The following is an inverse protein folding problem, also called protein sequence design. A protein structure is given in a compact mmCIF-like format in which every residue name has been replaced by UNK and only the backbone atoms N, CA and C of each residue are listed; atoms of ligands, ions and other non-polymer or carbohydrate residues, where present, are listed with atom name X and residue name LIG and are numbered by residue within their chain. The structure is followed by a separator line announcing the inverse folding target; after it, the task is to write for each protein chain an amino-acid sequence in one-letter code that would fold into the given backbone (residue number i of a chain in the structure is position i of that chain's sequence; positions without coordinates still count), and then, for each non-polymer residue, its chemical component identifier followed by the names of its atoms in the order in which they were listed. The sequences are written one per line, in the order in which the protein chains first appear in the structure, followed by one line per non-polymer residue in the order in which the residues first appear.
data_IF_651222081233
#
_entry.id   IF_651222081233
#
_cell.length_a   1.000
_cell.length_b   1.000
_cell.length_c   1.000
_cell.angle_alpha   90.00
_cell.angle_beta   90.00
_cell.angle_gamma   90.00
#
_symmetry.space_group_name_H-M   'P 1'
#
loop_
_entity.id
_entity.type
_entity.pdbx_description
1 polymer ?
#
# COMPACT_ATOMS: atom_id res chain seq x y z
N UNK A 1 5.14 -3.45 -11.71
CA UNK A 1 6.36 -2.37 -11.19
C UNK A 1 5.31 -1.48 -10.41
N UNK A 2 6.89 -1.37 -9.40
CA UNK A 2 6.29 -0.67 -8.09
C UNK A 2 6.55 0.72 -8.31
N UNK A 3 5.32 1.52 -7.57
CA UNK A 3 5.29 3.19 -7.44
C UNK A 3 7.20 3.78 -6.96
N UNK A 4 7.58 4.80 -7.22
CA UNK A 4 8.06 5.37 -6.51
C UNK A 4 8.22 5.55 -4.71
N UNK A 5 8.88 4.99 -4.32
CA UNK A 5 8.69 5.47 -3.04
C UNK A 5 8.62 6.31 -2.16
N UNK A 6 7.40 6.85 -1.11
CA UNK A 6 7.79 8.10 -0.53
C UNK A 6 7.77 7.69 0.82
N UNK A 7 7.69 6.57 0.94
CA UNK A 7 8.19 5.98 2.81
C UNK A 7 9.42 5.49 2.81
N UNK A 8 10.23 5.25 4.63
CA UNK A 8 11.07 4.70 4.33
C UNK A 8 10.40 2.84 4.08
N UNK A 9 9.15 2.78 4.85
CA UNK A 9 8.56 1.46 4.73
C UNK A 9 8.63 0.88 2.88
N UNK A 10 7.90 1.48 2.18
CA UNK A 10 7.85 1.39 0.58
C UNK A 10 9.04 1.12 0.19
N UNK A 11 10.22 2.30 0.61
CA UNK A 11 11.46 1.41 0.34
C UNK A 11 12.21 0.25 0.39
N UNK A 12 12.18 -0.59 1.67
CA UNK A 12 12.07 -2.02 1.97
C UNK A 12 11.15 -2.51 1.51
N UNK A 13 10.08 -2.80 1.05
CA UNK A 13 8.76 -2.96 0.34
C UNK A 13 9.48 -3.21 -1.10
N UNK A 14 10.02 -2.39 -1.59
CA UNK A 14 11.06 -2.45 -3.24
C UNK A 14 11.90 -3.54 -3.16
N UNK A 15 12.96 -3.37 -1.98
CA UNK A 15 14.22 -3.57 -2.04
C UNK A 15 13.60 -5.80 -2.01
N UNK A 16 12.48 -5.92 -1.14
CA UNK A 16 12.13 -6.98 -1.20
C UNK A 16 11.65 -7.89 -2.07
N UNK A 17 10.67 -6.78 -2.98
CA UNK A 17 9.95 -7.17 -5.06
C UNK A 17 10.77 -7.61 -5.41
N UNK A 18 12.39 -6.88 -5.80
CA UNK A 18 13.13 -6.96 -6.04
C UNK A 18 14.10 -8.24 -5.91
N UNK A 19 14.27 -8.65 -4.63
CA UNK A 19 15.28 -10.06 -3.96
C UNK A 19 13.82 -11.00 -4.30
N UNK A 20 12.70 -10.84 -4.00
CA UNK A 20 12.11 -12.01 -5.04
C UNK A 20 12.09 -12.64 -6.24
N UNK A 21 11.72 -11.05 -7.50
CA UNK A 21 11.65 -11.32 -8.46
C UNK A 21 12.98 -11.73 -9.02
N UNK A 22 14.69 -11.74 -8.30
CA UNK A 22 15.75 -12.19 -8.79
C UNK A 22 15.51 -13.51 -8.77
N UNK A 23 15.14 -14.23 -7.32
CA UNK A 23 14.95 -15.46 -6.97
C UNK A 23 13.71 -15.72 -8.53
N UNK A 24 12.64 -15.26 -8.52
CA UNK A 24 11.64 -16.41 -9.48
C UNK A 24 12.59 -16.00 -10.70
N UNK A 25 12.53 -15.25 -11.10
CA UNK A 25 13.62 -15.20 -12.68
C UNK A 25 14.80 -16.32 -12.47
N UNK A 26 15.52 -16.66 -11.55
CA UNK A 26 16.11 -17.47 -11.83
C UNK A 26 15.47 -18.85 -11.59
N UNK A 27 14.96 -19.20 -11.12
CA UNK A 27 13.91 -20.04 -11.08
C UNK A 27 12.96 -20.59 -12.57
N UNK A 28 12.24 -19.03 -13.01
CA UNK A 28 11.79 -19.72 -14.16
C UNK A 28 12.56 -19.80 -15.39
N UNK A 29 14.00 -19.05 -15.20
CA UNK A 29 15.23 -19.13 -16.33
C UNK A 29 15.47 -20.69 -16.13
N UNK A 30 15.77 -21.07 -15.28
CA UNK A 30 16.21 -22.64 -15.14
C UNK A 30 15.14 -23.70 -15.61
N UNK A 31 14.09 -23.46 -14.95
CA UNK A 31 13.24 -24.22 -15.46
C UNK A 31 12.56 -24.02 -17.10
N UNK A 32 12.49 -22.82 -17.56
CA UNK A 32 12.09 -22.88 -19.05
C UNK A 32 13.46 -23.32 -19.68
N UNK A 33 14.91 -22.59 -19.23
CA UNK A 33 15.88 -24.04 -19.72
C UNK A 33 15.50 -25.43 -20.45
N UNK A 34 15.64 -26.22 -18.89
CA UNK A 34 15.37 -27.18 -18.77
C UNK A 34 14.42 -28.04 -19.70
N UNK A 35 13.21 -27.18 -19.63
CA UNK A 35 11.79 -27.86 -20.64
C UNK A 35 12.36 -27.32 -21.82
N UNK A 36 13.09 -26.37 -22.41
CA UNK A 36 12.90 -26.20 -23.41
C UNK A 36 14.24 -27.24 -23.92
N UNK A 37 15.18 -27.67 -23.31
CA UNK A 37 16.31 -28.63 -23.80
C UNK A 37 15.49 -30.51 -23.93
N UNK A 38 14.22 -30.55 -22.74
CA UNK A 38 13.64 -31.70 -23.42
C UNK A 38 12.56 -31.79 -24.48
N UNK A 39 12.37 -30.97 -24.96
CA UNK A 39 11.63 -30.21 -26.21
C UNK A 39 12.83 -30.98 -27.50
N UNK A 40 14.30 -30.53 -27.59
CA UNK A 40 14.71 -30.89 -28.72
C UNK A 40 15.63 -32.08 -28.06
N UNK A 41 15.81 -32.49 -27.17
CA UNK A 41 16.47 -34.17 -27.00
C UNK A 41 15.80 -35.34 -27.14
N UNK A 42 16.98 -35.72 -27.91
CA UNK A 42 16.15 -37.06 -29.16
C UNK A 42 16.62 -38.32 -28.05
N UNK A 43 17.38 -37.80 -27.09
CA UNK A 43 17.89 -38.78 -26.11
C UNK A 43 16.47 -39.86 -24.73
N UNK A 44 16.45 -41.06 -24.48
CA UNK A 44 15.36 -41.26 -22.87
C UNK A 44 15.98 -42.58 -22.81
N UNK A 45 15.73 -42.60 -21.50
CA UNK A 45 15.91 -43.84 -20.71
C UNK A 45 14.84 -44.20 -20.08
N UNK A 46 14.15 -45.31 -20.60
CA UNK A 46 13.31 -46.20 -20.25
C UNK A 46 13.02 -46.66 -19.23
N UNK A 47 14.73 -46.87 -18.79
CA UNK A 47 14.22 -47.96 -17.41
C UNK A 47 14.47 -47.35 -16.49
N UNK A 48 14.49 -46.00 -16.27
CA UNK A 48 14.35 -45.17 -15.10
C UNK A 48 13.29 -45.25 -14.37
N UNK A 49 13.13 -45.91 -12.94
CA UNK A 49 11.74 -46.09 -12.36
C UNK A 49 12.38 -44.91 -11.10
N UNK A 50 13.69 -44.60 -10.21
CA UNK A 50 13.62 -44.05 -8.86
C UNK A 50 14.69 -43.14 -9.28
N UNK A 51 15.26 -42.13 -8.88
CA UNK A 51 16.77 -41.81 -8.56
C UNK A 51 16.49 -40.94 -7.79
N UNK A 52 16.99 -41.55 -6.26
CA UNK A 52 16.61 -40.86 -5.03
C UNK A 52 17.77 -40.02 -4.52
N UNK A 53 18.49 -39.36 -5.59
CA UNK A 53 19.28 -38.83 -5.28
C UNK A 53 19.27 -37.36 -5.74
N UNK A 54 18.71 -37.69 -6.97
CA UNK A 54 18.14 -35.78 -7.58
C UNK A 54 16.71 -35.71 -6.49
N UNK A 55 15.86 -36.58 -6.32
CA UNK A 55 15.16 -36.04 -5.47
C UNK A 55 14.77 -35.75 -4.25
N UNK A 56 16.41 -35.89 -3.78
CA UNK A 56 17.20 -35.43 -2.33
C UNK A 56 17.50 -34.04 -2.87
N UNK A 57 18.00 -33.86 -3.57
CA UNK A 57 18.46 -32.62 -3.88
C UNK A 57 17.09 -31.69 -4.45
N UNK A 58 16.30 -31.84 -5.25
CA UNK A 58 15.24 -30.89 -5.71
C UNK A 58 14.25 -30.74 -4.39
N UNK A 59 14.58 -31.30 -3.70
CA UNK A 59 13.26 -31.53 -2.19
C UNK A 59 14.08 -30.51 -1.14
N UNK A 60 15.48 -30.20 -1.07
CA UNK A 60 16.15 -29.49 -0.22
C UNK A 60 16.84 -27.92 -1.22
N UNK A 61 16.87 -28.20 -2.05
CA UNK A 61 17.27 -26.44 -2.63
C UNK A 61 15.96 -25.82 -2.78
N UNK A 62 14.46 -26.22 -2.96
CA UNK A 62 13.46 -25.22 -3.04
C UNK A 62 13.10 -25.06 -1.37
N UNK A 63 12.97 -26.13 -0.65
CA UNK A 63 13.17 -25.57 0.93
C UNK A 63 14.14 -24.57 1.76
N UNK A 64 15.47 -24.40 0.77
CA UNK A 64 16.90 -23.24 0.81
C UNK A 64 16.14 -21.85 0.94
N UNK A 65 15.56 -22.05 -0.69
CA UNK A 65 15.52 -20.68 -1.31
C UNK A 65 13.88 -20.29 -0.60
N UNK A 66 12.79 -20.61 -0.08
CA UNK A 66 11.89 -20.60 0.71
C UNK A 66 12.37 -20.07 2.01
N UNK A 67 13.45 -20.27 2.19
CA UNK A 67 13.99 -19.80 4.11
C UNK A 67 14.80 -18.30 3.41
N UNK A 68 15.28 -18.26 2.23
CA UNK A 68 15.63 -16.99 1.45
C UNK A 68 14.43 -15.76 1.24
N UNK A 69 13.79 -16.38 1.25
CA UNK A 69 12.29 -15.04 0.91
C UNK A 69 11.49 -15.00 2.34
N UNK A 70 11.76 -15.81 3.16
CA UNK A 70 11.16 -15.78 4.34
C UNK A 70 11.97 -15.36 5.67
N UNK A 71 12.92 -15.19 5.69
CA UNK A 71 13.24 -14.01 6.30
C UNK A 71 13.13 -12.48 5.92
N UNK A 72 14.06 -12.00 5.38
CA UNK A 72 13.43 -10.86 5.10
C UNK A 72 11.88 -10.27 5.06
N UNK A 73 10.91 -10.87 4.52
CA UNK A 73 9.46 -11.05 4.47
C UNK A 73 9.17 -11.05 6.28
N UNK A 74 9.63 -11.66 6.85
CA UNK A 74 9.21 -11.77 8.55
C UNK A 74 9.61 -10.41 9.11
N UNK A 75 10.83 -10.16 8.64
CA UNK A 75 11.72 -8.57 9.07
C UNK A 75 10.67 -7.36 8.69
N UNK A 76 10.02 -7.59 7.35
CA UNK A 76 8.99 -7.02 6.90
C UNK A 76 7.51 -6.39 7.52
N UNK A 77 7.18 -7.19 8.09
CA UNK A 77 5.99 -7.63 8.62
C UNK A 77 5.93 -6.99 10.33
N UNK A 78 6.74 -7.40 10.78
CA UNK A 78 7.15 -6.43 12.06
C UNK A 78 7.58 -5.13 12.11
N UNK A 79 8.56 -4.30 10.86
CA UNK A 79 8.20 -3.00 10.37
C UNK A 79 6.89 -2.46 10.48
N UNK A 80 5.85 -3.38 9.79
CA UNK A 80 4.85 -2.95 9.17
C UNK A 80 4.39 -2.48 10.47
N UNK A 81 4.06 -3.20 11.50
CA UNK A 81 3.23 -3.17 12.87
C UNK A 81 3.66 -2.42 13.58
N UNK A 82 5.41 -2.25 13.70
CA UNK A 82 5.49 -1.15 14.67
C UNK A 82 5.04 0.18 14.88
N UNK A 83 4.73 0.63 15.61
CA UNK A 83 4.12 1.83 15.89
C UNK A 83 4.77 3.18 16.51
N UNK A 84 5.89 3.77 16.21
CA UNK A 84 6.39 4.51 16.69
C UNK A 84 6.11 6.07 17.28
N UNK A 85 6.09 6.40 18.43
CA UNK A 85 5.66 7.66 18.43
C UNK A 85 5.00 8.54 17.87
N UNK A 86 3.52 8.53 17.46
CA UNK A 86 3.13 9.50 15.89
C UNK A 86 3.00 10.82 16.29
N UNK A 87 3.43 11.38 15.66
CA UNK A 87 3.02 12.90 15.24
C UNK A 87 1.60 13.53 15.54
N UNK A 88 0.81 12.61 14.38
CA UNK A 88 -0.12 13.06 14.08
C UNK A 88 -1.12 11.63 14.14
N UNK A 89 -2.03 12.02 14.41
CA UNK A 89 -3.49 10.97 14.16
C UNK A 89 -4.24 11.43 13.30
N UNK A 90 -4.72 10.51 12.63
CA UNK A 90 -5.97 10.69 11.55
C UNK A 90 -6.84 9.17 11.54
N UNK A 91 -8.08 9.63 12.13
CA UNK A 91 -8.90 8.96 11.59
C UNK A 91 -9.76 8.72 10.12
N UNK A 92 -9.70 7.93 9.81
CA UNK A 92 -10.49 7.36 8.27
C UNK A 92 -11.48 6.41 8.30
N UNK A 93 -12.70 7.25 7.80
CA UNK A 93 -14.04 5.81 7.52
C UNK A 93 -14.53 5.87 6.54
N UNK A 94 -14.51 4.81 6.44
CA UNK A 94 -14.75 4.50 4.63
C UNK A 94 -16.50 4.71 5.01
N UNK A 95 -17.19 4.91 3.48
CA UNK A 95 -18.41 4.88 3.19
C UNK A 95 -18.85 4.09 1.98
N UNK A 96 -19.77 4.28 1.25
CA UNK A 96 -20.62 3.84 -0.19
C UNK A 96 -21.48 5.53 -0.24
N UNK A 97 -20.24 5.92 -1.05
CA UNK A 97 -18.60 5.78 -2.04
C UNK A 97 -17.46 7.07 -1.64
N UNK A 98 -17.40 7.31 -0.26
CA UNK A 98 -16.86 8.56 -0.04
C UNK A 98 -16.14 7.82 1.35
N UNK A 99 -14.55 8.81 1.65
CA UNK A 99 -14.42 8.74 2.62
C UNK A 99 -14.08 10.15 3.50
N UNK A 100 -14.37 9.75 4.82
CA UNK A 100 -14.01 11.22 5.88
C UNK A 100 -13.29 10.61 6.54
N UNK A 101 -12.71 11.69 6.80
CA UNK A 101 -11.34 12.13 7.32
C UNK A 101 -11.62 13.34 8.57
N UNK A 102 -11.07 12.67 9.93
CA UNK A 102 -10.81 13.07 11.45
C UNK A 102 -9.66 13.09 11.96
N UNK A 103 -8.70 14.73 12.01
CA UNK A 103 -7.91 15.12 13.12
C UNK A 103 -7.68 14.96 14.44
N UNK A 104 -7.47 13.49 15.13
CA UNK A 104 -8.12 13.38 16.24
C UNK A 104 -7.03 14.31 16.73
N UNK A 105 -6.13 14.84 17.00
CA UNK A 105 -5.08 16.00 17.84
C UNK A 105 -5.61 17.18 17.29
N UNK A 106 -6.63 17.73 16.98
CA UNK A 106 -7.40 19.08 16.37
C UNK A 106 -9.19 18.94 17.10
N UNK A 107 -9.45 19.87 17.33
CA UNK A 107 -11.00 19.75 17.57
C UNK A 107 -11.72 20.70 15.96
N UNK A 108 -12.30 19.84 16.11
CA UNK A 108 -13.48 20.29 14.88
C UNK A 108 -12.71 20.27 13.55
N UNK A 109 -12.26 19.40 13.39
CA UNK A 109 -11.27 19.35 11.75
C UNK A 109 -11.42 18.10 11.35
N UNK A 110 -13.10 18.13 10.78
CA UNK A 110 -12.83 16.47 10.02
C UNK A 110 -14.17 17.23 8.83
N UNK A 111 -14.10 15.95 7.56
CA UNK A 111 -14.66 16.64 6.58
C UNK A 111 -14.89 15.28 5.82
N UNK A 112 -15.31 15.34 4.65
CA UNK A 112 -15.51 14.09 4.01
C UNK A 112 -15.12 14.78 2.62
N UNK A 113 -14.23 13.57 1.77
CA UNK A 113 -13.67 13.40 0.46
C UNK A 113 -14.38 12.82 -0.47
N UNK A 114 -14.86 13.38 -1.72
CA UNK A 114 -15.87 13.20 -2.83
C UNK A 114 -14.62 12.89 -3.89
N UNK A 115 -15.13 12.14 -5.18
CA UNK A 115 -13.96 12.55 -6.04
C UNK A 115 -14.66 13.57 -6.57
N UNK A 116 -13.91 14.15 -7.41
CA UNK A 116 -14.51 15.07 -8.41
C UNK A 116 -14.57 14.27 -9.73
N UNK A 117 -16.10 15.08 -9.79
CA UNK A 117 -16.98 14.86 -11.10
C UNK A 117 -16.19 14.90 -12.51
N UNK A 118 -15.59 13.98 -13.76
CA UNK A 118 -14.73 14.49 -14.68
C UNK A 118 -15.31 15.71 -15.76
N UNK A 119 -17.10 16.62 -14.89
CA UNK A 119 -17.34 17.62 -15.64
C UNK A 119 -16.72 18.95 -15.28
N UNK A 120 -16.49 18.71 -13.74
CA UNK A 120 -15.99 19.84 -13.49
C UNK A 120 -14.17 19.69 -13.35
N UNK A 121 -13.23 18.32 -13.85
CA UNK A 121 -12.18 18.44 -14.23
C UNK A 121 -11.39 19.86 -14.95
N UNK A 122 -10.39 20.91 -14.06
CA UNK A 122 -9.76 21.95 -14.59
C UNK A 122 -8.89 21.15 -15.14
N UNK A 123 -7.50 21.80 -16.05
CA UNK A 123 -6.81 21.61 -17.03
C UNK A 123 -5.22 20.33 -16.49
N UNK A 124 -5.52 20.47 -15.23
CA UNK A 124 -4.42 19.91 -14.06
C UNK A 124 -5.08 19.31 -13.11
N UNK A 125 -6.44 18.86 -13.02
CA UNK A 125 -6.67 17.32 -12.51
C UNK A 125 -6.59 16.20 -12.87
N UNK A 126 -6.34 15.04 -11.83
CA UNK A 126 -6.36 13.56 -12.30
C UNK A 126 -7.66 12.92 -12.51
N UNK A 127 -8.15 12.65 -14.02
CA UNK A 127 -9.40 11.52 -13.93
C UNK A 127 -9.19 10.60 -13.05
N UNK A 128 -10.50 10.47 -12.23
CA UNK A 128 -11.06 9.33 -11.53
C UNK A 128 -10.46 9.60 -10.31
N UNK A 129 -9.19 10.11 -10.18
CA UNK A 129 -8.05 10.24 -8.54
C UNK A 129 -8.32 11.51 -8.08
N UNK A 130 -9.08 12.70 -8.75
CA UNK A 130 -8.87 13.60 -7.50
C UNK A 130 -9.82 13.98 -6.95
N UNK A 131 -9.77 14.59 -5.48
CA UNK A 131 -11.19 14.60 -5.22
C UNK A 131 -11.48 16.56 -4.57
N UNK A 132 -12.36 16.63 -4.18
CA UNK A 132 -12.75 18.23 -3.57
C UNK A 132 -11.79 18.56 -2.69
N UNK A 133 -11.77 17.51 -1.48
CA UNK A 133 -10.70 17.92 -0.12
C UNK A 133 -10.08 16.53 -0.17
N UNK A 134 -8.77 17.42 -0.28
CA UNK A 134 -7.27 16.40 0.11
C UNK A 134 -7.09 16.10 1.62
N UNK A 135 -6.27 15.54 1.88
CA UNK A 135 -5.35 14.93 2.93
C UNK A 135 -4.73 15.75 3.33
N UNK A 136 -4.07 16.47 4.08
CA UNK A 136 -3.16 17.19 4.33
C UNK A 136 -2.02 16.78 5.22
N UNK A 137 -0.96 16.11 5.23
CA UNK A 137 -0.23 15.67 6.30
C UNK A 137 1.24 16.80 6.32
N UNK A 138 1.81 17.28 7.37
CA UNK A 138 3.35 17.18 7.39
C UNK A 138 4.64 16.19 6.73
N UNK A 139 5.10 17.04 5.87
CA UNK A 139 6.30 16.07 5.40
C UNK A 139 7.11 15.64 6.36
N UNK A 140 8.02 14.47 6.69
CA UNK A 140 9.48 14.30 7.86
C UNK A 140 8.41 14.20 9.13
N UNK A 141 7.19 13.59 9.30
CA UNK A 141 6.42 13.14 10.52
C UNK A 141 6.19 11.88 10.36
N UNK A 142 6.13 11.32 11.38
CA UNK A 142 5.07 9.91 11.89
C UNK A 142 3.61 10.38 11.60
N UNK A 143 3.05 9.88 11.13
CA UNK A 143 1.56 9.96 11.03
C UNK A 143 0.62 8.48 11.38
N UNK A 144 -0.19 8.24 12.23
CA UNK A 144 -0.76 7.85 12.49
C UNK A 144 -2.28 7.75 12.24
N UNK A 145 -2.84 6.73 11.09
CA UNK A 145 -3.96 6.51 10.67
C UNK A 145 -4.46 5.13 11.33
N UNK A 146 -6.17 6.07 11.81
CA UNK A 146 -6.81 5.13 12.39
C UNK A 146 -8.50 4.71 11.35
N UNK A 147 -8.29 3.69 11.16
CA UNK A 147 -8.97 3.32 9.52
C UNK A 147 -10.19 2.24 10.03
N UNK A 148 -11.70 2.80 10.17
CA UNK A 148 -12.61 1.90 9.94
C UNK A 148 -13.72 2.51 8.97
N UNK A 149 -14.99 1.75 8.99
CA UNK A 149 -16.23 2.21 7.76
C UNK A 149 -17.34 1.99 8.79
N UNK A 150 -18.43 2.67 8.42
CA UNK A 150 -19.88 2.82 8.62
C UNK A 150 -20.81 1.88 8.38
N UNK A 151 -20.56 1.02 6.85
CA UNK A 151 -21.30 0.22 6.62
C UNK A 151 -20.94 -0.93 5.97
N UNK A 152 -20.20 -1.28 4.88
CA UNK A 152 -19.61 -2.74 4.22
C UNK A 152 -17.87 -2.45 4.50
N UNK A 153 -17.22 -3.50 3.78
CA UNK A 153 -15.93 -3.42 4.54
C UNK A 153 -15.06 -2.73 2.81
N UNK A 154 -13.94 -1.54 3.47
CA UNK A 154 -13.75 -0.69 2.25
C UNK A 154 -11.76 -0.87 2.68
N UNK A 155 -11.29 -0.70 1.51
CA UNK A 155 -9.67 -0.36 2.07
C UNK A 155 -9.19 0.55 1.60
N UNK A 156 -8.19 1.12 2.92
CA UNK A 156 -7.81 2.78 2.73
C UNK A 156 -6.33 2.28 2.11
N UNK A 157 -5.87 2.61 0.90
CA UNK A 157 -4.04 2.52 0.56
C UNK A 157 -4.00 3.97 -0.47
N UNK A 158 -2.60 3.60 0.26
CA UNK A 158 -1.60 5.00 -1.12
C UNK A 158 -0.23 4.15 -0.82
N UNK A 159 -0.52 3.53 -2.63
CA UNK A 159 0.59 2.37 -2.73
C UNK A 159 2.17 2.96 -3.05
N UNK A 160 2.49 4.33 -3.50
CA UNK A 160 3.77 5.17 -3.31
C UNK A 160 3.87 5.29 -1.68
N UNK A 161 3.57 5.22 -0.72
CA UNK A 161 3.90 5.25 0.61
C UNK A 161 3.60 3.62 1.47
N UNK A 162 3.39 2.71 0.55
CA UNK A 162 3.76 1.27 1.27
C UNK A 162 2.35 0.94 2.01
N UNK A 163 1.28 1.57 2.03
CA UNK A 163 0.18 1.40 2.92
C UNK A 163 -0.87 1.08 2.52
N UNK A 164 -1.38 -0.72 2.78
CA UNK A 164 -2.84 -0.47 2.91
C UNK A 164 -3.22 -1.01 3.92
N UNK A 165 -4.55 -0.84 4.30
CA UNK A 165 -5.37 -1.09 5.80
C UNK A 165 -6.62 -1.29 5.58
N UNK A 166 -7.49 -2.44 5.84
CA UNK A 166 -8.92 -2.86 5.69
C UNK A 166 -9.61 -1.56 6.53
N UNK A 167 -10.62 -0.96 6.31
CA UNK A 167 -11.53 -0.57 7.01
C UNK A 167 -12.99 -1.06 7.10
N UNK A 168 -12.94 -1.69 8.33
CA UNK A 168 -13.91 -2.70 8.68
C UNK A 168 -14.99 -2.16 9.61
N UNK A 169 -16.20 -2.30 9.72
CA UNK A 169 -17.17 -1.58 10.19
C UNK A 169 -17.38 -2.42 11.70
N UNK A 170 -17.34 -1.76 12.71
CA UNK A 170 -17.55 -2.18 13.60
C UNK A 170 -15.66 -2.44 14.57
N UNK A 171 -14.60 -2.47 14.18
CA UNK A 171 -13.39 -2.26 14.18
C UNK A 171 -12.81 -1.44 13.75
N UNK A 172 -11.78 -0.95 14.77
CA UNK A 172 -10.71 0.17 14.36
C UNK A 172 -9.34 -0.32 14.29
N UNK A 173 -8.93 -0.77 12.72
CA UNK A 173 -7.37 -0.85 12.55
C UNK A 173 -6.30 0.19 12.67
N UNK A 174 -5.55 0.13 13.03
CA UNK A 174 -4.21 1.29 12.87
C UNK A 174 -3.44 0.83 11.84
N UNK A 175 -2.68 1.87 11.27
CA UNK A 175 -1.17 1.94 10.77
C UNK A 175 -0.22 3.13 11.02
N UNK A 176 0.54 3.49 10.36
CA UNK A 176 1.54 4.15 10.95
C UNK A 176 2.39 4.35 9.16
N UNK A 177 3.05 5.52 9.02
CA UNK A 177 3.88 5.80 7.71
C UNK A 177 4.62 6.89 8.00
N UNK A 178 5.71 7.22 7.32
CA UNK A 178 6.45 8.50 7.82
C UNK A 178 7.00 9.19 5.94
N UNK A 179 5.91 9.83 5.55
CA UNK A 179 6.20 10.67 4.42
C UNK A 179 7.67 11.42 4.00
N UNK A 180 8.34 10.89 3.40
CA UNK A 180 9.99 11.49 3.28
C UNK A 180 10.09 12.78 2.44
N UNK A 181 9.13 13.15 1.55
CA UNK A 181 9.00 14.01 0.83
C UNK A 181 7.78 15.06 0.29
N UNK A 182 7.58 16.28 -0.08
CA UNK A 182 6.17 16.93 0.08
C UNK A 182 5.98 16.41 -1.62
N UNK A 183 4.20 16.84 -1.64
CA UNK A 183 3.86 16.16 -2.99
C UNK A 183 2.19 15.78 -2.76
N UNK A 184 1.68 15.54 -3.78
CA UNK A 184 0.39 14.90 -3.79
C UNK A 184 0.51 12.97 -4.26
N UNK A 185 0.15 12.37 -3.15
CA UNK A 185 -0.08 10.67 -3.33
C UNK A 185 -1.65 10.38 -3.11
N UNK A 186 -1.48 9.14 -4.45
CA UNK A 186 -3.09 9.21 -4.95
C UNK A 186 -3.31 7.74 -4.38
N UNK A 187 -4.58 7.54 -4.00
CA UNK A 187 -4.84 6.06 -3.81
C UNK A 187 -6.19 5.22 -4.37
N UNK A 188 -6.50 4.23 -3.94
CA UNK A 188 -7.96 3.72 -4.36
C UNK A 188 -8.59 2.86 -3.11
N UNK A 189 -9.94 2.52 -2.93
CA UNK A 189 -10.09 1.79 -2.37
C UNK A 189 -9.89 0.44 -2.94
N UNK A 190 -9.07 -0.57 -2.10
CA UNK A 190 -8.73 -1.77 -2.16
C UNK A 190 -9.27 -3.17 -2.28
N UNK A 191 -10.71 -2.65 -1.28
CA UNK A 191 -11.63 -4.06 -1.29
C UNK A 191 -12.81 -3.44 -1.81
N UNK A 192 -13.32 -4.59 -2.30
CA UNK A 192 -14.48 -4.51 -2.93
C UNK A 192 -16.08 -3.98 -2.28
N UNK A 193 -16.50 -3.02 -2.33
CA UNK A 193 -17.89 -2.22 -2.10
C UNK A 193 -18.88 -2.00 -2.20
N UNK A 194 -18.95 -2.04 -3.46
CA UNK A 194 -20.23 -2.12 -4.59
C UNK A 194 -19.87 -1.30 -5.81
N UNK A 195 -21.30 -0.98 -6.34
CA UNK A 195 -21.27 -0.28 -7.53
C UNK A 195 -19.96 0.82 -8.06
N UNK A 196 -20.00 1.27 -7.18
CA UNK A 196 -18.88 2.52 -7.45
C UNK A 196 -17.99 2.44 -6.69
N UNK A 197 -17.30 1.31 -6.47
CA UNK A 197 -16.19 0.75 -5.77
C UNK A 197 -14.98 1.83 -6.21
N UNK A 198 -14.55 1.69 -7.85
CA UNK A 198 -13.68 2.61 -8.35
C UNK A 198 -13.67 4.11 -8.03
N UNK A 199 -14.74 4.74 -7.66
CA UNK A 199 -14.88 5.86 -7.72
C UNK A 199 -15.27 6.96 -6.43
N UNK A 200 -14.08 5.79 -5.63
CA UNK A 200 -13.93 6.44 -4.17
C UNK A 200 -12.43 6.45 -3.87
N UNK A 201 -11.76 7.55 -4.65
CA UNK A 201 -10.16 8.10 -4.51
C UNK A 201 -10.14 8.41 -3.46
N UNK A 202 -8.66 8.00 -3.02
CA UNK A 202 -7.95 8.69 -1.73
C UNK A 202 -6.59 9.61 -1.99
N UNK A 203 -6.86 10.98 -1.77
CA UNK A 203 -5.59 11.62 -2.28
C UNK A 203 -4.96 12.53 -0.98
N UNK A 204 -3.61 12.25 -0.71
CA UNK A 204 -2.93 12.83 0.25
C UNK A 204 -1.70 13.88 -0.27
N UNK A 205 -2.10 14.94 0.24
CA UNK A 205 -1.19 16.53 0.15
C UNK A 205 -0.05 16.74 1.16
N UNK A 206 1.17 16.11 0.78
CA UNK A 206 2.22 16.66 1.81
C UNK A 206 2.99 17.34 2.08
N UNK A 207 3.02 18.43 2.89
CA UNK A 207 3.30 19.76 2.59
C UNK A 207 4.30 19.81 3.55
N UNK A 208 5.19 21.00 4.03
CA UNK A 208 5.72 21.62 4.85
C UNK A 208 5.09 21.56 6.21
N UNK A 209 5.77 21.69 7.47
CA UNK A 209 4.87 21.56 8.64
C UNK A 209 4.43 22.80 8.61
N UNK A 210 5.29 24.43 8.31
CA UNK A 210 4.58 25.62 8.05
C UNK A 210 3.09 25.65 7.38
N UNK A 211 3.33 24.76 6.19
CA UNK A 211 1.91 24.95 5.51
C UNK A 211 0.94 24.05 6.27
N UNK A 212 1.60 22.87 6.94
CA UNK A 212 0.29 21.93 8.00
C UNK A 212 -0.27 23.42 8.84
N UNK A 213 0.41 23.90 9.82
CA UNK A 213 0.52 24.73 11.09
C UNK A 213 -0.63 25.94 10.02
N UNK A 214 -0.53 26.51 9.29
CA UNK A 214 -1.02 27.59 8.52
C UNK A 214 -2.97 26.68 7.88
N UNK A 215 -2.58 25.31 7.15
CA UNK A 215 -4.15 24.97 7.10
C UNK A 215 -5.21 24.29 7.85
N UNK A 216 -4.08 23.83 9.17
CA UNK A 216 -5.22 23.64 10.56
C UNK A 216 -5.68 24.77 11.29
N UNK A 217 -5.01 25.67 11.25
CA UNK A 217 -5.90 26.92 11.56
C UNK A 217 -6.87 27.60 10.60
N UNK A 218 -6.60 27.55 9.41
CA UNK A 218 -7.83 28.04 9.01
C UNK A 218 -8.98 26.81 9.19
N UNK A 219 -8.67 26.12 8.92
CA UNK A 219 -9.98 24.98 9.27
C UNK A 219 -10.91 24.76 10.55
N UNK A 220 -9.68 25.32 11.93
CA UNK A 220 -10.10 25.25 12.47
C UNK A 220 -11.07 26.69 13.04
N UNK A 221 -10.85 27.73 11.88
CA UNK A 221 -11.58 29.10 12.51
C UNK A 221 -12.94 29.24 11.32
N UNK A 222 -13.39 27.81 10.49
CA UNK A 222 -14.49 28.16 9.55
C UNK A 222 -15.58 27.09 10.59
N UNK A 223 -15.26 26.20 11.51
CA UNK A 223 -16.16 25.93 12.39
C UNK A 223 -17.03 26.90 13.57
N UNK A 224 -16.81 27.92 13.23
CA UNK A 224 -17.61 28.98 13.87
C UNK A 224 -18.18 29.89 13.24
N UNK A 225 -18.60 29.54 12.09
CA UNK A 225 -19.54 30.36 11.22
C UNK A 225 -21.24 29.13 11.13
#
# INVERSE_FOLDING_TARGET
MTQDSSSPLMEQLTFFHDHALLILTMITVLVGYIMTTLMFNKLNYRLLLEEQTIEVIWTILPAITLIFIALPSLRLIYLLDEIVNPSLTIKTIGHQWFWSYEYSDFKNVEFDSYMTPSSMSKTFNFRLLDVDNRTIIPYKSQIRMMVTATDVIHSWTIPSMGVKIDATPGRLNQTSFYPNRTGIFFGQCSEICGANHSFMPIVIESVSPKMFIKWINSQSLDGWK
#
